data_IF_467833414839
#
_entry.id   IF_467833414839
#
_cell.length_a   1.000
_cell.length_b   1.000
_cell.length_c   1.000
_cell.angle_alpha   90.00
_cell.angle_beta   90.00
_cell.angle_gamma   90.00
#
_symmetry.space_group_name_H-M   'P 1'
#
loop_
_entity.id
_entity.type
_entity.pdbx_description
1 polymer ?
#
# COMPACT_ATOMS: atom_id res chain seq x y z
N UNK A 1 -2.81 -23.44 13.30
CA UNK A 1 -3.88 -22.50 12.36
C UNK A 1 -5.58 -22.92 13.08
N UNK A 2 -6.13 -22.02 13.63
CA UNK A 2 -7.47 -23.31 14.06
C UNK A 2 -8.30 -22.05 13.59
N UNK A 3 -9.35 -22.33 12.68
CA UNK A 3 -10.45 -21.76 12.01
C UNK A 3 -11.26 -21.48 12.86
N UNK A 4 -11.54 -20.11 13.41
CA UNK A 4 -12.70 -19.73 14.06
C UNK A 4 -13.83 -18.66 13.27
N UNK A 5 -15.06 -19.69 12.52
CA UNK A 5 -15.86 -19.22 11.91
C UNK A 5 -16.76 -18.35 12.05
N UNK A 6 -16.86 -17.74 13.59
CA UNK A 6 -17.49 -16.85 13.97
C UNK A 6 -16.94 -15.46 14.04
N UNK A 7 -16.15 -15.79 13.41
CA UNK A 7 -15.34 -14.03 13.52
C UNK A 7 -15.73 -13.28 12.01
N UNK A 8 -16.02 -14.57 11.05
CA UNK A 8 -16.74 -13.79 9.46
C UNK A 8 -17.87 -13.67 10.02
N UNK A 9 -18.80 -13.33 10.70
CA UNK A 9 -20.08 -13.04 11.05
C UNK A 9 -19.17 -10.98 11.58
N UNK A 10 -18.14 -10.79 12.09
CA UNK A 10 -18.07 -9.31 12.18
C UNK A 10 -17.26 -8.94 11.37
N UNK A 11 -17.66 -7.55 10.75
CA UNK A 11 -17.55 -6.95 9.86
C UNK A 11 -15.74 -6.39 9.49
N UNK A 12 -15.47 -5.97 10.74
CA UNK A 12 -13.85 -5.61 11.14
C UNK A 12 -12.90 -6.10 10.65
N UNK A 13 -13.25 -8.13 10.68
CA UNK A 13 -12.53 -8.77 9.76
C UNK A 13 -12.17 -8.26 8.28
N UNK A 14 -13.19 -8.02 7.92
CA UNK A 14 -13.76 -7.97 6.38
C UNK A 14 -12.57 -6.29 5.86
N UNK A 15 -13.00 -5.92 6.74
CA UNK A 15 -12.03 -4.44 6.50
C UNK A 15 -11.27 -4.44 6.53
N UNK A 16 -10.33 -5.19 7.77
CA UNK A 16 -9.02 -4.97 7.50
C UNK A 16 -8.67 -6.30 7.28
N UNK A 17 -9.17 -7.36 6.34
CA UNK A 17 -8.54 -7.45 5.26
C UNK A 17 -8.95 -7.40 4.06
N UNK A 18 -9.74 -6.31 3.51
CA UNK A 18 -9.74 -5.96 2.12
C UNK A 18 -8.40 -4.56 2.63
N UNK A 19 -8.09 -3.87 3.50
CA UNK A 19 -7.55 -2.85 3.97
C UNK A 19 -5.63 -3.33 3.33
N UNK A 20 -5.40 -4.45 4.19
CA UNK A 20 -4.26 -5.13 4.13
C UNK A 20 -4.11 -5.54 2.89
N UNK A 21 -4.68 -6.00 1.72
CA UNK A 21 -4.86 -6.39 0.53
C UNK A 21 -4.55 -5.59 -0.31
N UNK A 22 -5.12 -4.56 -0.28
CA UNK A 22 -5.10 -3.03 -0.77
C UNK A 22 -3.34 -2.68 -0.39
N UNK A 23 -2.90 -2.37 0.70
CA UNK A 23 -1.68 -1.81 1.18
C UNK A 23 -0.89 -2.77 0.29
N UNK A 24 -0.71 -4.07 0.70
CA UNK A 24 0.17 -5.06 0.38
C UNK A 24 0.74 -5.14 -1.29
N UNK A 25 -0.41 -4.84 -2.16
CA UNK A 25 -0.32 -5.39 -3.51
C UNK A 25 -0.29 -3.78 -4.03
N UNK A 26 -0.04 -2.45 -2.99
CA UNK A 26 -0.11 -1.16 -3.55
C UNK A 26 -1.35 -1.27 -4.33
N UNK A 27 -2.51 -1.38 -4.93
CA UNK A 27 -3.40 -1.28 -5.56
C UNK A 27 -4.05 0.01 -5.22
N UNK A 28 -3.57 0.92 -6.67
CA UNK A 28 -4.02 2.39 -6.37
C UNK A 28 -3.07 3.46 -6.92
N UNK A 29 -1.85 2.90 -6.31
CA UNK A 29 -0.56 3.90 -6.21
C UNK A 29 -0.01 4.27 -7.97
N UNK A 30 -0.21 3.56 -8.69
CA UNK A 30 0.27 3.64 -9.74
C UNK A 30 1.58 2.84 -10.09
N UNK A 31 1.99 2.04 -9.34
CA UNK A 31 3.35 1.40 -9.21
C UNK A 31 3.45 0.83 -10.11
N UNK A 32 2.27 -0.05 -11.01
CA UNK A 32 1.82 -1.15 -11.90
C UNK A 32 1.73 -0.11 -12.89
N UNK A 33 1.56 0.49 -13.60
CA UNK A 33 1.19 1.62 -14.75
C UNK A 33 2.95 2.16 -14.99
N UNK A 34 3.74 2.14 -13.89
CA UNK A 34 4.66 2.55 -14.00
C UNK A 34 6.19 1.52 -14.78
N UNK A 35 5.48 0.17 -14.10
CA UNK A 35 5.89 -0.95 -14.86
C UNK A 35 5.73 -1.15 -15.91
N UNK A 36 4.32 -1.54 -16.29
CA UNK A 36 3.53 -1.57 -17.59
C UNK A 36 4.23 -0.45 -18.92
N UNK A 37 4.64 0.39 -18.01
CA UNK A 37 5.34 1.35 -19.21
C UNK A 37 6.59 1.02 -20.24
N UNK A 38 7.33 0.10 -18.65
CA UNK A 38 8.69 -0.19 -19.03
C UNK A 38 8.27 -1.95 -20.08
N UNK A 39 6.96 -2.51 -19.69
CA UNK A 39 6.55 -4.33 -20.52
C UNK A 39 6.53 -4.27 -21.78
N UNK A 40 7.21 -5.28 -22.43
CA UNK A 40 7.02 -5.58 -23.80
C UNK A 40 5.55 -5.66 -24.35
N UNK A 41 5.23 -5.59 -25.71
CA UNK A 41 3.81 -5.07 -26.13
C UNK A 41 3.49 -6.67 -25.97
N UNK A 42 3.94 -7.60 -26.04
CA UNK A 42 3.69 -8.70 -26.10
C UNK A 42 3.02 -9.69 -24.99
N UNK A 43 3.53 -8.88 -23.78
CA UNK A 43 3.31 -9.61 -22.26
C UNK A 43 1.73 -9.16 -21.96
N UNK A 44 1.27 -10.79 -21.21
CA UNK A 44 -0.34 -10.61 -21.13
C UNK A 44 -0.25 -9.65 -19.44
N UNK A 45 -0.80 -8.75 -19.48
CA UNK A 45 -1.47 -7.60 -18.30
C UNK A 45 -2.04 -8.15 -17.24
N UNK A 46 -2.84 -9.02 -17.73
CA UNK A 46 -3.84 -10.20 -16.94
C UNK A 46 -3.16 -10.86 -16.07
N UNK A 47 -2.28 -11.91 -16.64
CA UNK A 47 -1.43 -12.87 -16.40
C UNK A 47 -0.53 -12.44 -15.45
N UNK A 48 0.05 -11.30 -15.43
CA UNK A 48 1.16 -10.33 -15.26
C UNK A 48 0.92 -10.37 -13.34
N UNK A 49 -0.55 -9.34 -13.94
CA UNK A 49 -1.00 -8.81 -12.01
C UNK A 49 -1.55 -10.27 -11.42
N UNK A 50 -2.11 -11.30 -11.89
CA UNK A 50 -2.73 -12.37 -11.33
C UNK A 50 -1.42 -13.01 -11.11
N UNK A 51 -0.16 -13.07 -11.42
CA UNK A 51 0.97 -13.89 -10.87
C UNK A 51 1.93 -12.86 -9.86
N UNK A 52 1.89 -11.96 -9.86
CA UNK A 52 2.11 -10.69 -8.92
C UNK A 52 0.99 -10.70 -7.57
N UNK A 53 -0.09 -10.59 -7.84
CA UNK A 53 -0.98 -10.83 -6.58
C UNK A 53 -0.73 -12.38 -5.81
N UNK A 54 -1.09 -13.36 -6.57
CA UNK A 54 -0.33 -14.83 -6.05
C UNK A 54 0.66 -14.36 -5.42
N UNK A 55 1.87 -14.12 -5.91
CA UNK A 55 3.08 -14.26 -5.33
C UNK A 55 3.23 -13.51 -4.25
N UNK A 56 2.56 -12.20 -3.86
CA UNK A 56 2.04 -11.66 -2.48
C UNK A 56 1.37 -12.01 -1.27
N UNK A 57 0.72 -12.97 -1.88
CA UNK A 57 -0.15 -13.76 -1.08
C UNK A 57 0.28 -14.68 -0.44
N UNK A 58 1.25 -15.36 -1.61
CA UNK A 58 1.96 -16.82 -0.59
C UNK A 58 3.21 -16.56 0.03
N UNK A 59 4.04 -15.41 -0.18
CA UNK A 59 4.87 -14.92 0.37
C UNK A 59 4.34 -14.09 1.84
N UNK A 60 3.07 -13.57 1.81
CA UNK A 60 3.20 -13.13 2.90
C UNK A 60 2.17 -14.40 4.11
N UNK A 61 1.97 -15.43 3.64
CA UNK A 61 0.94 -16.30 3.91
C UNK A 61 2.46 -17.31 4.73
N UNK A 62 2.76 -17.58 4.17
CA UNK A 62 4.50 -18.11 4.52
C UNK A 62 5.72 -17.62 5.67
N UNK A 63 5.39 -15.80 5.16
CA UNK A 63 5.96 -15.26 6.42
C UNK A 63 4.76 -15.33 7.87
N UNK A 64 3.56 -15.26 7.57
CA UNK A 64 2.90 -15.65 9.18
C UNK A 64 2.72 -17.01 9.31
N UNK A 65 3.31 -18.03 8.40
CA UNK A 65 3.12 -19.32 8.89
C UNK A 65 4.32 -19.19 9.83
N UNK A 66 5.61 -19.04 9.31
CA UNK A 66 6.93 -19.22 9.71
C UNK A 66 7.14 -18.55 11.44
N UNK A 67 6.44 -17.18 11.14
CA UNK A 67 7.08 -15.99 12.48
C UNK A 67 5.70 -16.34 13.23
N UNK A 68 4.40 -16.64 12.80
CA UNK A 68 3.22 -16.29 14.25
C UNK A 68 3.16 -17.56 15.10
N UNK A 69 3.76 -18.87 14.65
CA UNK A 69 3.91 -20.24 15.50
C UNK A 69 5.25 -19.83 15.98
N UNK A 70 6.17 -19.24 15.75
CA UNK A 70 7.41 -19.44 16.47
C UNK A 70 7.44 -18.54 17.50
N UNK A 71 6.52 -17.02 17.19
CA UNK A 71 6.05 -16.34 19.04
C UNK A 71 5.46 -17.65 19.41
N UNK A 72 4.65 -17.93 19.84
CA UNK A 72 3.59 -18.73 20.43
C UNK A 72 4.56 -20.01 20.95
N UNK A 73 5.51 -20.72 20.22
CA UNK A 73 6.42 -21.66 20.89
C UNK A 73 7.59 -20.61 21.73
N UNK A 74 8.13 -19.89 21.57
CA UNK A 74 9.03 -19.26 22.52
C UNK A 74 7.83 -18.75 23.49
N UNK A 75 6.82 -18.29 23.55
CA UNK A 75 6.05 -17.83 25.15
C UNK A 75 5.78 -18.78 25.75
N UNK A 76 5.44 -19.47 25.07
CA UNK A 76 4.72 -21.14 25.58
C UNK A 76 5.68 -21.70 26.54
N UNK A 77 7.07 -21.92 25.79
CA UNK A 77 8.53 -22.33 27.06
C UNK A 77 8.52 -21.23 27.88
N UNK A 78 7.96 -19.94 28.30
CA UNK A 78 8.20 -19.61 29.31
C UNK A 78 7.16 -19.07 30.03
N UNK A 79 6.07 -20.08 29.96
CA UNK A 79 5.11 -20.28 30.80
C UNK A 79 3.98 -18.93 30.91
N UNK A 80 4.57 -18.29 29.77
CA UNK A 80 3.70 -16.75 29.23
C UNK A 80 2.26 -16.86 28.65
N UNK A 81 0.92 -17.00 29.53
CA UNK A 81 -0.25 -16.74 29.11
C UNK A 81 -0.32 -16.75 27.73
N UNK A 82 -1.16 -17.24 27.04
CA UNK A 82 -1.56 -16.83 25.92
C UNK A 82 -2.30 -15.36 25.35
N UNK A 83 -2.97 -14.97 25.88
CA UNK A 83 -3.36 -14.18 26.01
C UNK A 83 -2.38 -12.73 26.37
N UNK A 84 -1.16 -13.03 26.97
CA UNK A 84 -0.45 -11.75 26.71
C UNK A 84 0.50 -11.76 25.41
N UNK A 85 0.69 -12.86 24.92
CA UNK A 85 1.06 -13.42 23.62
C UNK A 85 0.54 -12.61 22.56
N UNK A 86 -0.95 -12.65 22.53
CA UNK A 86 -1.50 -12.13 21.74
C UNK A 86 -1.33 -10.25 21.88
N UNK A 87 -1.24 -10.17 22.89
CA UNK A 87 -1.23 -8.51 23.63
C UNK A 87 0.40 -7.89 23.07
N UNK A 88 1.35 -8.55 22.83
CA UNK A 88 3.04 -8.46 22.55
C UNK A 88 2.44 -8.54 20.85
N UNK A 89 2.12 -9.27 20.45
CA UNK A 89 1.92 -9.21 18.56
C UNK A 89 0.69 -8.04 18.50
N UNK A 90 0.00 -7.75 19.27
CA UNK A 90 -0.83 -6.43 18.73
C UNK A 90 -0.29 -4.95 18.53
N UNK A 91 0.81 -4.93 19.26
CA UNK A 91 1.67 -3.76 19.38
C UNK A 91 2.25 -3.23 17.91
N UNK A 92 1.81 -3.98 16.63
CA UNK A 92 1.59 -3.51 15.39
C UNK A 92 2.94 -3.83 14.72
N UNK A 93 3.70 -3.51 13.49
CA UNK A 93 4.31 -3.41 12.87
C UNK A 93 5.91 -3.92 13.14
N UNK A 94 5.87 -2.77 13.92
CA UNK A 94 6.88 -2.31 15.00
C UNK A 94 7.38 -3.54 16.05
N UNK A 95 6.23 -3.22 16.73
CA UNK A 95 6.66 -4.31 17.98
C UNK A 95 7.25 -5.85 17.70
N UNK A 96 6.24 -6.20 16.59
CA UNK A 96 6.63 -7.65 15.72
C UNK A 96 8.42 -8.05 15.49
N UNK A 97 8.83 -6.78 14.53
CA UNK A 97 9.57 -6.36 14.15
C UNK A 97 10.81 -6.42 15.08
N UNK A 98 11.27 -4.97 15.46
CA UNK A 98 12.11 -4.50 16.22
C UNK A 98 11.94 -4.92 17.76
N UNK A 99 11.24 -5.44 18.09
CA UNK A 99 11.61 -5.83 19.28
C UNK A 99 11.05 -7.35 20.04
N UNK A 100 10.09 -7.86 19.06
CA UNK A 100 9.95 -9.51 19.08
C UNK A 100 10.98 -10.32 18.59
N UNK A 101 11.13 -9.99 17.27
CA UNK A 101 12.11 -10.82 16.34
C UNK A 101 13.54 -10.70 16.79
N UNK A 102 14.34 -9.72 17.39
CA UNK A 102 15.29 -9.53 17.74
C UNK A 102 15.46 -10.65 19.29
N UNK A 103 14.55 -10.37 20.04
CA UNK A 103 14.04 -11.09 21.31
C UNK A 103 14.07 -12.49 20.94
N UNK A 104 13.28 -13.00 19.92
CA UNK A 104 13.08 -14.36 20.05
C UNK A 104 14.60 -15.28 19.25
N UNK A 105 15.26 -14.10 18.78
CA UNK A 105 16.86 -15.13 17.82
C UNK A 105 17.86 -14.64 19.26
N UNK A 106 17.78 -14.01 19.91
CA UNK A 106 18.69 -14.00 21.00
C UNK A 106 18.58 -15.59 21.67
N UNK A 107 17.83 -16.28 21.87
CA UNK A 107 17.32 -17.50 22.66
C UNK A 107 17.40 -18.42 21.67
N UNK A 108 17.91 -18.02 20.61
CA UNK A 108 18.01 -20.25 19.56
C UNK A 108 19.47 -19.69 19.19
N UNK A 109 20.37 -21.35 19.40
CA UNK A 109 21.55 -21.19 18.93
C UNK A 109 21.93 -20.63 17.48
N UNK A 110 22.49 -19.98 17.66
CA UNK A 110 23.12 -19.12 16.33
C UNK A 110 22.44 -17.83 15.93
N UNK A 111 21.40 -17.34 16.92
CA UNK A 111 20.28 -16.77 16.69
C UNK A 111 20.68 -15.31 16.43
N UNK A 112 22.31 -14.64 16.36
CA UNK A 112 22.66 -13.80 15.89
C UNK A 112 22.75 -13.63 14.57
N UNK A 113 23.04 -14.72 13.92
CA UNK A 113 23.49 -15.15 12.30
C UNK A 113 21.98 -14.84 11.49
N UNK A 114 20.77 -15.66 11.91
CA UNK A 114 19.52 -15.68 11.92
C UNK A 114 19.00 -14.29 11.69
N UNK A 115 19.18 -13.39 12.87
CA UNK A 115 19.22 -11.71 13.24
C UNK A 115 19.48 -10.97 11.99
N UNK A 116 20.75 -11.37 11.56
CA UNK A 116 21.97 -10.63 10.70
C UNK A 116 20.85 -10.96 9.41
N UNK A 117 20.66 -11.90 8.88
CA UNK A 117 19.88 -12.44 7.90
C UNK A 117 18.75 -12.05 7.98
N UNK A 118 17.69 -12.01 8.96
CA UNK A 118 16.26 -11.68 8.67
C UNK A 118 16.22 -9.66 8.53
N UNK A 119 16.93 -8.89 9.37
CA UNK A 119 17.47 -7.63 8.87
C UNK A 119 17.89 -7.65 7.36
N UNK A 120 18.83 -7.96 7.18
CA UNK A 120 19.33 -8.17 5.60
C UNK A 120 18.15 -8.62 4.79
N UNK A 121 17.84 -10.00 4.81
CA UNK A 121 16.37 -9.79 4.30
C UNK A 121 15.01 -8.72 4.12
N UNK A 122 14.83 -7.71 5.18
CA UNK A 122 13.96 -6.94 5.52
C UNK A 122 14.33 -5.62 4.33
N UNK A 123 15.09 -5.61 4.71
CA UNK A 123 16.56 -4.54 4.05
C UNK A 123 16.05 -4.42 2.81
N UNK A 124 16.30 -5.74 2.17
CA UNK A 124 16.04 -5.85 0.14
C UNK A 124 14.45 -5.65 0.07
N UNK A 125 13.94 -6.43 1.15
CA UNK A 125 11.99 -6.54 1.38
C UNK A 125 11.76 -4.63 0.52
N UNK A 126 12.08 -3.79 1.82
CA UNK A 126 11.87 -2.62 1.39
C UNK A 126 13.02 -2.08 0.45
N UNK A 127 13.82 -2.23 0.17
CA UNK A 127 15.03 -1.43 -1.10
C UNK A 127 13.91 -1.87 -2.89
N UNK A 128 13.12 -3.16 -2.64
CA UNK A 128 12.95 -3.65 -4.16
C UNK A 128 11.49 -2.67 -3.77
N UNK A 129 10.44 -2.39 -2.72
CA UNK A 129 9.93 -1.71 -3.16
C UNK A 129 9.77 -0.25 -3.56
N UNK A 130 10.87 0.48 -2.64
CA UNK A 130 11.08 1.78 -2.99
C UNK A 130 11.42 1.72 -4.24
N UNK A 131 12.27 0.96 -5.02
CA UNK A 131 12.57 1.39 -6.22
C UNK A 131 11.43 1.62 -7.22
N UNK A 132 10.10 0.69 -6.87
CA UNK A 132 9.27 0.87 -7.48
C UNK A 132 8.62 2.55 -7.64
N UNK A 133 8.60 3.05 -6.19
CA UNK A 133 7.95 4.31 -5.82
C UNK A 133 8.96 5.16 -6.34
N UNK A 134 10.32 5.47 -5.94
CA UNK A 134 11.17 6.32 -7.16
C UNK A 134 11.02 6.46 -8.43
N UNK A 135 10.98 5.23 -8.69
CA UNK A 135 11.12 5.08 -10.44
C UNK A 135 9.28 5.68 -10.83
N UNK A 136 8.08 5.74 -9.82
CA UNK A 136 6.73 6.04 -10.59
C UNK A 136 7.14 7.93 -10.61
N UNK A 137 8.02 8.32 -9.49
CA UNK A 137 7.96 9.90 -9.42
C UNK A 137 8.47 10.18 -10.60
N UNK A 138 10.15 9.54 -11.09
CA UNK A 138 11.13 9.87 -11.83
C UNK A 138 10.08 9.75 -13.28
N UNK A 139 9.49 9.02 -13.70
CA UNK A 139 8.83 8.75 -15.08
C UNK A 139 8.16 10.14 -15.35
N UNK A 140 7.61 10.70 -13.96
CA UNK A 140 7.04 11.62 -14.43
C UNK A 140 7.53 12.92 -14.49
N UNK A 141 8.39 13.13 -14.06
CA UNK A 141 9.57 14.12 -14.70
C UNK A 141 10.06 13.75 -15.47
N UNK A 142 10.37 13.23 -16.22
CA UNK A 142 11.16 12.22 -17.69
C UNK A 142 9.99 12.93 -18.48
N UNK A 143 8.72 12.25 -18.05
CA UNK A 143 7.04 12.84 -18.66
C UNK A 143 7.12 14.63 -18.86
N UNK A 144 7.65 15.02 -18.22
CA UNK A 144 7.54 16.81 -18.25
C UNK A 144 8.75 17.32 -19.33
N UNK A 145 10.17 16.50 -19.64
CA UNK A 145 11.28 16.90 -20.56
C UNK A 145 12.28 16.85 -19.93
N UNK A 146 12.57 16.53 -18.58
CA UNK A 146 13.62 16.58 -18.12
C UNK A 146 14.45 15.08 -18.79
N UNK A 147 15.59 15.06 -18.56
CA UNK A 147 16.72 13.88 -18.72
C UNK A 147 16.97 12.66 -17.05
N UNK A 148 16.92 11.75 -17.40
CA UNK A 148 17.10 10.75 -16.43
C UNK A 148 17.59 10.92 -15.15
N UNK A 149 18.81 11.25 -15.38
CA UNK A 149 20.26 11.59 -14.51
C UNK A 149 19.40 12.91 -13.59
N UNK A 150 18.78 13.78 -14.22
CA UNK A 150 18.45 14.74 -13.17
C UNK A 150 17.05 14.14 -12.89
N UNK A 151 16.20 14.16 -13.14
CA UNK A 151 15.02 13.37 -12.81
C UNK A 151 15.56 12.64 -11.53
N UNK A 152 16.50 11.64 -11.52
CA UNK A 152 16.76 10.44 -10.49
C UNK A 152 17.07 11.19 -9.13
N UNK A 153 18.32 12.13 -9.54
CA UNK A 153 19.19 12.97 -8.64
C UNK A 153 17.84 14.09 -8.07
N UNK A 154 16.94 15.09 -8.65
CA UNK A 154 15.74 15.49 -8.06
C UNK A 154 14.79 14.55 -6.70
N UNK A 155 14.28 13.61 -7.20
CA UNK A 155 13.44 12.62 -6.53
C UNK A 155 14.28 12.01 -5.58
N UNK A 156 15.71 11.63 -5.17
CA UNK A 156 16.26 10.97 -4.55
C UNK A 156 16.61 12.34 -3.43
N UNK A 157 16.82 13.31 -3.83
CA UNK A 157 17.30 14.38 -3.02
C UNK A 157 16.01 14.91 -2.37
N UNK A 158 14.67 14.97 -2.67
CA UNK A 158 13.78 15.43 -2.54
C UNK A 158 13.02 14.26 -1.83
N UNK A 159 13.23 13.15 -1.51
CA UNK A 159 12.93 12.11 -0.91
C UNK A 159 13.35 12.03 0.09
N UNK A 160 14.74 12.35 0.14
CA UNK A 160 15.79 12.20 1.65
C UNK A 160 15.25 13.22 2.76
N UNK A 161 15.36 14.44 1.85
CA UNK A 161 14.67 15.65 2.79
C UNK A 161 13.76 15.72 3.23
N UNK A 162 12.82 15.28 2.75
CA UNK A 162 11.51 15.35 2.87
C UNK A 162 11.29 13.42 3.94
N UNK A 163 11.74 13.21 3.80
CA UNK A 163 11.98 11.57 4.67
C UNK A 163 12.67 11.86 5.99
N UNK A 164 13.61 12.71 5.90
CA UNK A 164 14.24 13.17 7.62
C UNK A 164 12.78 13.27 8.55
N UNK A 165 12.39 14.29 8.74
CA UNK A 165 11.11 14.20 9.77
C UNK A 165 10.79 12.89 9.96
N UNK A 166 10.35 12.27 9.34
CA UNK A 166 10.36 10.56 9.51
C UNK A 166 10.82 9.67 9.91
N UNK A 167 11.92 9.95 9.60
CA UNK A 167 13.17 9.09 10.36
C UNK A 167 13.32 9.83 11.73
N UNK A 168 13.52 10.95 12.46
CA UNK A 168 14.01 11.58 13.88
C UNK A 168 12.36 11.54 14.27
N UNK A 169 11.44 11.49 13.61
CA UNK A 169 9.77 11.44 14.81
C UNK A 169 8.93 10.76 14.27
N UNK A 170 8.54 9.22 15.06
CA UNK A 170 7.67 8.38 15.10
C UNK A 170 6.41 9.10 14.91
N UNK A 171 6.22 10.22 15.84
CA UNK A 171 4.74 10.61 15.75
C UNK A 171 4.47 11.40 14.47
N UNK A 172 5.28 12.20 13.65
CA UNK A 172 5.60 12.14 12.21
C UNK A 172 4.90 11.38 11.54
N UNK A 173 5.86 10.38 11.45
CA UNK A 173 5.98 8.95 10.34
C UNK A 173 4.56 8.65 10.22
N UNK A 174 3.58 8.02 11.43
CA UNK A 174 2.85 7.94 12.03
C UNK A 174 1.98 8.91 11.11
N UNK A 175 1.57 10.03 11.52
CA UNK A 175 0.95 10.84 10.78
C UNK A 175 1.21 10.90 9.33
N UNK A 176 2.11 10.90 8.60
CA UNK A 176 2.48 10.86 7.46
C UNK A 176 1.23 9.82 6.37
N UNK A 177 2.24 8.27 7.23
CA UNK A 177 1.66 6.41 6.92
C UNK A 177 -0.01 6.96 6.71
N UNK A 178 -0.49 7.65 8.02
CA UNK A 178 -1.78 8.20 8.25
C UNK A 178 -2.80 8.78 6.83
N UNK A 179 -2.10 9.88 6.49
CA UNK A 179 -2.49 11.03 5.83
C UNK A 179 -2.62 10.41 4.44
N UNK A 180 -1.37 10.07 4.13
CA UNK A 180 -1.18 9.96 2.70
C UNK A 180 -1.85 8.15 2.65
N UNK A 181 -1.78 7.71 3.46
CA UNK A 181 -2.38 6.54 3.27
C UNK A 181 -4.07 6.62 2.87
N UNK A 182 -4.66 7.33 2.69
CA UNK A 182 -5.78 7.08 2.17
C UNK A 182 -5.65 8.04 0.55
N UNK A 183 -4.52 8.08 -0.16
CA UNK A 183 -4.07 8.51 -1.14
C UNK A 183 -4.26 7.25 -2.05
N UNK A 184 -3.85 6.14 -1.32
CA UNK A 184 -4.23 4.61 -2.34
C UNK A 184 -5.54 4.47 -2.73
N UNK A 185 -6.41 4.58 -1.79
CA UNK A 185 -7.91 4.97 -1.73
C UNK A 185 -8.62 5.78 -2.37
N UNK A 186 -8.28 6.92 -2.93
CA UNK A 186 -8.24 8.06 -3.47
C UNK A 186 -7.99 7.71 -5.32
N UNK A 187 -6.55 7.38 -5.59
CA UNK A 187 -6.28 7.18 -6.59
C UNK A 187 -6.70 6.21 -7.50
N UNK A 188 -6.79 4.72 -6.32
CA UNK A 188 -7.63 3.98 -7.23
C UNK A 188 -9.28 4.01 -7.48
N UNK A 189 -9.75 4.92 -6.60
CA UNK A 189 -11.32 5.50 -6.56
C UNK A 189 -11.42 6.41 -8.21
N UNK A 190 -10.43 7.02 -8.87
CA UNK A 190 -10.33 7.42 -10.15
C UNK A 190 -9.97 6.36 -10.98
N UNK A 191 -9.31 5.72 -11.13
CA UNK A 191 -9.05 4.78 -12.01
C UNK A 191 -10.32 3.84 -12.41
N UNK A 192 -10.92 3.33 -10.76
CA UNK A 192 -12.31 2.91 -11.07
C UNK A 192 -13.42 3.90 -12.02
N UNK A 193 -13.43 4.96 -11.80
CA UNK A 193 -14.11 5.74 -12.02
C UNK A 193 -13.99 5.72 -13.70
N UNK A 194 -12.42 5.82 -13.97
CA UNK A 194 -12.27 6.15 -15.27
C UNK A 194 -12.49 4.92 -16.14
N UNK A 195 -12.56 3.74 -15.82
CA UNK A 195 -12.68 2.49 -16.32
C UNK A 195 -13.94 2.27 -16.60
N UNK A 196 -15.24 2.61 -15.64
CA UNK A 196 -16.54 2.94 -15.66
C UNK A 196 -16.95 3.73 -16.74
N UNK A 197 -16.17 4.78 -16.59
CA UNK A 197 -16.59 6.00 -18.05
C UNK A 197 -16.18 5.69 -18.97
N UNK A 198 -15.26 4.73 -19.21
CA UNK A 198 -14.67 4.36 -20.88
C UNK A 198 -15.68 3.46 -21.05
N UNK A 199 -16.41 2.29 -20.04
CA UNK A 199 -17.28 1.13 -20.26
C UNK A 199 -16.62 -0.05 -20.00
N UNK A 200 -16.52 -0.97 -19.11
CA UNK A 200 -16.27 -2.15 -19.04
C UNK A 200 -16.03 -2.83 -19.43
N UNK A 201 -17.42 -3.11 -20.67
CA UNK A 201 -17.32 -4.19 -21.75
C UNK A 201 -15.68 -3.72 -23.32
N UNK A 202 -15.90 -2.08 -23.48
CA UNK A 202 -14.93 -1.54 -24.11
C UNK A 202 -14.05 -1.89 -23.67
N UNK A 203 -13.08 -1.48 -22.31
CA UNK A 203 -11.87 -1.68 -21.75
C UNK A 203 -11.57 -3.32 -22.13
N UNK A 204 -12.62 -3.86 -21.91
CA UNK A 204 -12.41 -5.18 -21.65
C UNK A 204 -12.26 -6.20 -23.13
N UNK A 205 -12.77 -5.52 -24.32
CA UNK A 205 -12.68 -5.92 -25.69
C UNK A 205 -11.24 -5.23 -26.45
N UNK A 206 -10.94 -3.79 -25.79
CA UNK A 206 -10.03 -3.11 -26.39
C UNK A 206 -8.63 -3.05 -25.95
N UNK A 207 -9.10 -2.90 -24.55
CA UNK A 207 -7.53 -2.61 -24.10
C UNK A 207 -6.88 -4.10 -23.19
N UNK A 208 -7.51 -4.72 -22.51
CA UNK A 208 -7.32 -5.91 -22.03
C UNK A 208 -7.92 -7.10 -22.74
N UNK A 209 -8.08 -7.38 -24.23
CA UNK A 209 -8.92 -8.48 -24.77
C UNK A 209 -8.55 -10.28 -23.98
N UNK A 210 -7.59 -9.96 -22.97
CA UNK A 210 -6.74 -11.51 -22.68
C UNK A 210 -7.98 -12.05 -22.06
N UNK A 211 -8.84 -10.96 -20.75
CA UNK A 211 -9.67 -10.94 -19.80
C UNK A 211 -10.98 -11.69 -20.61
N UNK A 212 -10.98 -11.32 -22.46
CA UNK A 212 -12.24 -11.96 -22.94
C UNK A 212 -12.24 -12.88 -23.52
N UNK A 213 -11.04 -13.80 -23.75
CA UNK A 213 -10.55 -14.86 -24.04
C UNK A 213 -10.18 -16.41 -22.92
N UNK A 214 -10.41 -15.33 -21.18
CA UNK A 214 -9.82 -16.53 -20.82
C UNK A 214 -10.78 -17.04 -20.25
N UNK A 215 -11.11 -17.87 -18.54
CA UNK A 215 -11.65 -18.61 -17.72
C UNK A 215 -12.55 -17.83 -17.02
N UNK A 216 -12.09 -16.77 -16.68
CA UNK A 216 -13.36 -15.73 -15.65
C UNK A 216 -14.66 -15.83 -16.92
N UNK A 217 -15.54 -15.73 -16.58
CA UNK A 217 -16.83 -15.56 -17.01
C UNK A 217 -16.63 -13.75 -17.17
N UNK A 218 -16.93 -13.15 -18.52
CA UNK A 218 -16.82 -12.11 -18.53
C UNK A 218 -17.53 -10.59 -18.05
N UNK A 219 -18.66 -11.45 -17.63
CA UNK A 219 -19.60 -10.45 -16.63
C UNK A 219 -19.40 -10.61 -15.02
N UNK A 220 -18.74 -11.16 -15.07
CA UNK A 220 -18.08 -11.18 -13.33
C UNK A 220 -17.01 -10.36 -12.77
N UNK A 221 -16.31 -9.93 -14.13
CA UNK A 221 -15.30 -8.71 -14.08
C UNK A 221 -16.05 -7.69 -14.14
N UNK A 222 -17.17 -7.15 -15.31
CA UNK A 222 -18.03 -6.40 -15.09
C UNK A 222 -18.60 -5.87 -13.85
N UNK A 223 -19.26 -7.03 -12.83
CA UNK A 223 -19.92 -6.48 -11.71
C UNK A 223 -18.63 -6.54 -10.95
N UNK A 224 -17.52 -7.13 -10.91
CA UNK A 224 -16.42 -6.47 -9.98
C UNK A 224 -16.44 -4.84 -9.91
N UNK A 225 -16.29 -4.68 -11.37
CA UNK A 225 -15.77 -3.24 -11.57
C UNK A 225 -16.61 -2.27 -11.65
N UNK A 226 -17.91 -2.63 -11.54
CA UNK A 226 -18.73 -1.31 -12.03
C UNK A 226 -19.41 -1.61 -10.44
N UNK A 227 -20.04 -2.69 -9.87
CA UNK A 227 -20.18 -2.63 -8.13
C UNK A 227 -19.66 -2.62 -7.43
N UNK A 228 -18.54 -3.62 -7.31
CA UNK A 228 -18.01 -3.98 -5.87
C UNK A 228 -16.57 -3.80 -5.71
N UNK A 229 -15.99 -3.39 -6.51
CA UNK A 229 -14.87 -2.14 -6.27
C UNK A 229 -15.51 -0.42 -5.81
N UNK A 230 -16.30 0.05 -6.73
CA UNK A 230 -16.56 1.45 -5.90
C UNK A 230 -17.57 0.80 -4.69
N UNK A 231 -18.24 0.23 -4.28
CA UNK A 231 -18.48 -0.35 -2.81
C UNK A 231 -18.06 -0.46 -2.50
N UNK A 232 -16.55 -1.02 -2.38
CA UNK A 232 -15.69 -1.40 -1.21
C UNK A 232 -14.71 -0.05 -0.84
N UNK A 233 -14.25 0.86 -2.05
CA UNK A 233 -13.41 1.83 -1.96
C UNK A 233 -14.98 2.87 -1.17
N UNK A 234 -15.97 3.02 -0.81
CA UNK A 234 -16.89 3.62 -0.79
C UNK A 234 -16.98 3.18 0.90
N UNK A 235 -17.30 1.79 1.18
CA UNK A 235 -17.09 1.17 2.57
C UNK A 235 -15.68 1.30 3.70
N UNK A 236 -14.43 1.50 2.68
CA UNK A 236 -13.04 1.77 3.19
C UNK A 236 -13.11 3.20 3.56
N UNK A 237 -13.61 4.44 3.07
CA UNK A 237 -13.92 5.53 3.29
C UNK A 237 -14.62 6.08 4.49
N UNK A 238 -15.65 5.50 4.21
CA UNK A 238 -16.69 5.35 5.46
C UNK A 238 -15.84 4.69 7.09
N UNK A 239 -15.46 4.05 6.68
CA UNK A 239 -14.93 3.56 7.87
C UNK A 239 -13.32 4.07 8.56
N UNK A 240 -12.47 4.53 7.64
CA UNK A 240 -11.47 5.07 7.65
C UNK A 240 -11.83 6.39 8.35
N UNK A 241 -13.23 6.96 7.68
CA UNK A 241 -13.25 7.92 8.77
C UNK A 241 -14.08 7.98 10.40
N UNK A 242 -14.86 6.77 10.36
CA UNK A 242 -15.58 6.13 11.35
C UNK A 242 -14.96 5.27 12.29
N UNK A 243 -13.43 5.35 11.96
CA UNK A 243 -12.33 4.72 12.82
C UNK A 243 -11.73 6.11 13.33
N UNK A 244 -11.29 6.83 12.28
CA UNK A 244 -10.86 8.33 13.25
C UNK A 244 -11.53 9.01 14.07
N UNK A 245 -12.74 8.79 14.37
CA UNK A 245 -14.33 9.89 14.82
C UNK A 245 -13.98 9.09 16.59
N UNK A 246 -14.28 7.68 16.29
CA UNK A 246 -14.18 6.67 17.48
C UNK A 246 -13.38 6.82 18.34
N UNK A 247 -12.13 6.96 17.22
CA UNK A 247 -10.64 6.62 18.39
C UNK A 247 -10.54 8.23 19.77
N UNK A 248 -10.66 8.94 18.61
CA UNK A 248 -10.94 10.54 19.17
C UNK A 248 -12.22 11.63 19.30
N UNK A 249 -13.04 11.00 19.44
CA UNK A 249 -14.31 11.59 19.62
C UNK A 249 -14.72 13.33 20.11
N UNK A 250 -13.21 13.57 21.01
CA UNK A 250 -13.66 14.87 20.77
C UNK A 250 -12.96 16.03 20.22
N UNK A 251 -11.21 15.18 19.05
CA UNK A 251 -10.58 15.86 18.88
C UNK A 251 -9.97 15.64 17.25
N UNK A 252 -10.80 14.84 16.81
CA UNK A 252 -11.17 13.97 15.04
C UNK A 252 -10.81 15.33 14.37
N UNK A 253 -11.60 16.02 14.68
CA UNK A 253 -10.80 17.59 13.34
C UNK A 253 -9.40 18.64 13.89
N UNK A 254 -9.38 18.37 14.66
CA UNK A 254 -7.83 19.02 15.05
C UNK A 254 -6.76 19.13 14.26
N UNK A 255 -6.32 19.34 12.88
CA UNK A 255 -5.27 19.89 12.62
C UNK A 255 -4.06 18.97 12.79
N UNK A 256 -3.43 19.25 14.09
CA UNK A 256 -2.44 19.03 14.24
C UNK A 256 -1.93 17.70 15.47
N UNK A 257 -2.93 17.21 15.59
CA UNK A 257 -2.98 15.72 16.00
C UNK A 257 -3.06 14.53 15.23
N UNK A 258 -1.81 13.83 15.22
CA UNK A 258 -1.64 12.46 14.62
C UNK A 258 -2.81 11.67 14.57
N UNK A 259 -3.28 10.95 13.62
CA UNK A 259 -4.64 10.16 13.26
C UNK A 259 -5.79 11.10 13.05
N UNK A 260 -5.81 12.54 13.48
CA UNK A 260 -6.98 13.05 13.20
C UNK A 260 -7.71 12.85 11.43
N UNK A 261 -8.61 13.41 11.41
CA UNK A 261 -9.45 14.11 9.95
C UNK A 261 -9.13 15.32 9.63
N UNK A 262 -8.68 16.33 10.53
CA UNK A 262 -7.93 17.58 10.66
C UNK A 262 -6.91 17.70 9.99
N UNK A 263 -5.78 16.61 9.81
CA UNK A 263 -4.48 16.44 9.91
C UNK A 263 -4.57 16.33 8.32
N UNK A 264 -5.72 15.34 7.69
CA UNK A 264 -5.92 15.15 6.36
C UNK A 264 -5.96 15.70 5.89
N UNK A 265 -7.29 17.19 5.81
CA UNK A 265 -7.79 18.10 5.26
C UNK A 265 -6.18 18.96 4.85
N UNK A 266 -5.67 19.46 5.87
CA UNK A 266 -5.26 20.20 5.99
C UNK A 266 -4.06 19.63 4.97
N UNK A 267 -3.45 18.55 4.97
CA UNK A 267 -2.20 18.74 4.51
C UNK A 267 -2.69 17.73 3.06
N UNK A 268 -4.00 17.58 2.26
CA UNK A 268 -4.65 17.03 1.21
C UNK A 268 -4.98 18.80 0.57
N UNK A 269 -5.68 19.58 1.60
CA UNK A 269 -5.59 20.91 1.45
C UNK A 269 -4.73 21.74 0.53
N UNK A 270 -3.62 21.37 1.35
CA UNK A 270 -2.40 22.84 1.13
C UNK A 270 -1.49 21.38 -0.53
N UNK A 271 -1.89 20.29 -0.58
CA UNK A 271 -1.46 19.54 -1.92
C UNK A 271 -2.02 19.98 -2.71
N UNK A 272 -3.65 20.36 -3.04
CA UNK A 272 -4.36 20.64 -3.96
C UNK A 272 -3.86 22.07 -4.12
N UNK A 273 -3.85 22.66 -3.41
CA UNK A 273 -3.78 23.98 -3.25
C UNK A 273 -2.03 24.33 -4.46
N UNK A 274 -1.11 23.60 -3.85
CA UNK A 274 -0.03 23.71 -4.47
C UNK A 274 -0.12 23.12 -6.02
N UNK A 275 -0.81 21.67 -6.04
CA UNK A 275 -1.30 21.27 -7.68
C UNK A 275 -1.72 22.61 -8.75
N UNK A 276 -3.01 22.86 -8.18
CA UNK A 276 -3.62 23.53 -8.79
C UNK A 276 -3.02 25.34 -9.14
N UNK A 277 -2.11 25.74 -8.25
CA UNK A 277 -0.83 26.47 -8.60
C UNK A 277 0.56 26.28 -9.82
N UNK A 278 0.53 24.70 -9.40
CA UNK A 278 1.65 23.94 -10.49
C UNK A 278 0.64 23.80 -11.98
N UNK A 279 -0.33 23.33 -11.51
CA UNK A 279 -1.34 22.83 -13.01
C UNK A 279 -0.84 23.59 -14.22
N UNK A 280 -1.08 24.72 -14.32
CA UNK A 280 -0.54 25.15 -15.82
C UNK A 280 1.21 25.06 -16.17
N UNK A 281 1.69 25.31 -15.39
CA UNK A 281 3.20 24.82 -15.49
C UNK A 281 3.64 23.50 -16.07
N UNK A 282 2.79 22.18 -15.47
CA UNK A 282 2.93 20.90 -15.49
C UNK A 282 2.33 20.70 -17.17
N UNK A 283 1.41 21.21 -17.26
CA UNK A 283 -0.01 21.19 -18.43
C UNK A 283 0.84 22.12 -19.65
N UNK A 284 1.77 22.68 -19.91
CA UNK A 284 2.68 23.17 -20.62
C UNK A 284 4.05 22.44 -20.75
N UNK A 285 4.85 21.98 -19.62
CA UNK A 285 5.74 20.95 -19.84
C UNK A 285 5.28 19.54 -20.50
N UNK A 286 4.19 19.06 -20.04
CA UNK A 286 3.62 17.80 -20.99
C UNK A 286 3.65 18.23 -22.24
N UNK A 287 2.40 19.06 -22.53
CA UNK A 287 2.13 19.06 -23.95
C UNK A 287 3.24 20.03 -25.08
N UNK A 288 4.53 19.98 -24.07
CA UNK A 288 5.56 20.30 -25.54
C UNK A 288 6.48 19.29 -25.60
N UNK A 289 6.42 18.47 -24.28
CA UNK A 289 6.90 16.75 -24.67
C UNK A 289 6.14 15.87 -25.55
N UNK A 290 5.10 16.64 -25.87
CA UNK A 290 4.28 15.52 -27.09
C UNK A 290 3.95 15.73 -28.43
N UNK A 291 4.63 17.23 -28.49
CA UNK A 291 4.65 18.12 -30.03
C UNK A 291 6.35 17.59 -30.13
N UNK A 292 6.45 17.13 -29.77
CA UNK A 292 8.34 16.86 -30.53
C UNK A 292 8.09 15.62 -30.61
#
# INVERSE_FOLDING_TARGET
FSPNLKMLGDYRLWLNALSQTAWSTGAGWGLMLTYAVYSHKKENPVRTATTLGFGDYVASLLAAITVIPAVFSYFAGQGVAHQQVIKVMSEGNRGLTFTWIPTLFAHIPGGTFFLALFFLALCFAAFSSLISQLELITRVIIDSGATRRLAVIIVGLTCFFLGLPSALSLGFFDNQDWVWGLGLMVSGSFIIMLVIKVGTRKFRREIIPEISRGPLKTWIFDVLVKFLMPIQVIAMLVWWFWSSYKSNPRTWFNPFLTSSVGTVLLQWGVAIIVFLFLNKTIARLQTKSLGE
#
